data_IF_243123225139
#
_entry.id   IF_243123225139
#
_cell.length_a   1.000
_cell.length_b   1.000
_cell.length_c   1.000
_cell.angle_alpha   90.00
_cell.angle_beta   90.00
_cell.angle_gamma   90.00
#
_symmetry.space_group_name_H-M   'P 1'
#
loop_
_entity.id
_entity.type
_entity.pdbx_description
1 polymer ?
#
# COMPACT_ATOMS: atom_id res chain seq x y z
N UNK A 1 -3.42 -43.13 24.65
CA UNK A 1 -2.38 -42.11 23.60
C UNK A 1 -1.08 -41.30 24.43
N UNK A 2 -0.11 -41.26 24.04
CA UNK A 2 1.37 -40.69 23.64
C UNK A 2 1.39 -39.44 24.62
N UNK A 3 1.75 -39.04 25.48
CA UNK A 3 2.31 -37.96 26.11
C UNK A 3 3.60 -37.57 25.10
N UNK A 4 3.99 -36.70 24.70
CA UNK A 4 5.10 -36.59 23.84
C UNK A 4 5.85 -35.02 24.24
N UNK A 5 7.21 -35.01 24.20
CA UNK A 5 8.02 -34.21 24.24
C UNK A 5 9.26 -34.11 24.36
N UNK A 6 9.75 -32.78 24.10
CA UNK A 6 11.76 -32.78 23.78
C UNK A 6 12.28 -33.64 24.64
N UNK A 7 11.99 -33.84 25.68
CA UNK A 7 12.64 -35.05 26.83
C UNK A 7 11.98 -36.26 26.45
N UNK A 8 11.55 -36.71 25.75
CA UNK A 8 10.71 -38.34 25.40
C UNK A 8 12.28 -38.88 24.76
N UNK A 9 12.91 -40.01 25.30
CA UNK A 9 13.91 -40.47 24.34
C UNK A 9 14.27 -40.88 22.66
N UNK A 10 13.08 -40.88 22.42
CA UNK A 10 12.77 -41.21 20.59
C UNK A 10 13.03 -39.70 20.23
N UNK A 11 12.21 -38.68 20.89
CA UNK A 11 12.29 -37.06 20.44
C UNK A 11 13.29 -36.41 20.45
N UNK A 12 13.80 -36.47 21.53
CA UNK A 12 15.52 -36.28 22.04
C UNK A 12 16.44 -36.45 21.34
N UNK A 13 16.38 -37.98 21.27
CA UNK A 13 17.53 -38.77 19.85
C UNK A 13 17.09 -37.65 18.47
N UNK A 14 16.25 -37.96 17.98
CA UNK A 14 15.70 -37.26 16.81
C UNK A 14 16.33 -35.24 16.86
N UNK A 15 16.18 -35.07 18.25
CA UNK A 15 16.72 -33.83 18.02
C UNK A 15 18.34 -33.39 18.04
N UNK A 16 18.88 -34.68 19.22
CA UNK A 16 20.18 -34.57 18.81
C UNK A 16 20.80 -34.57 17.46
N UNK A 17 19.86 -35.91 16.65
CA UNK A 17 20.52 -36.04 14.95
C UNK A 17 20.32 -34.13 14.54
N UNK A 18 19.38 -33.78 14.81
CA UNK A 18 19.18 -32.35 13.95
C UNK A 18 20.94 -31.50 13.64
N UNK A 19 21.55 -31.53 14.41
CA UNK A 19 23.03 -31.15 14.88
C UNK A 19 24.23 -31.89 13.60
N UNK A 20 23.58 -32.65 12.99
CA UNK A 20 25.07 -33.60 12.08
C UNK A 20 24.84 -33.10 10.66
N UNK A 21 25.59 -32.19 9.92
CA UNK A 21 25.34 -31.99 8.67
C UNK A 21 25.79 -33.67 7.24
N UNK A 22 26.24 -34.34 7.77
CA UNK A 22 26.63 -35.48 7.29
C UNK A 22 25.86 -36.85 7.31
N UNK A 23 25.64 -37.63 5.51
CA UNK A 23 24.73 -37.99 5.16
C UNK A 23 23.29 -37.67 5.50
N UNK A 24 22.89 -36.57 5.08
CA UNK A 24 21.35 -36.46 4.98
C UNK A 24 20.35 -36.58 6.14
N UNK A 25 21.52 -36.77 7.04
CA UNK A 25 20.50 -37.20 8.62
C UNK A 25 19.15 -36.07 9.02
N UNK A 26 20.02 -34.94 9.14
CA UNK A 26 18.66 -33.78 9.28
C UNK A 26 17.69 -34.02 8.27
N UNK A 27 17.75 -34.01 7.11
CA UNK A 27 16.78 -33.73 6.42
C UNK A 27 15.81 -35.23 6.79
N UNK A 28 16.23 -36.40 6.81
CA UNK A 28 15.46 -37.25 7.07
C UNK A 28 14.76 -37.26 8.79
N UNK A 29 14.88 -36.91 9.86
CA UNK A 29 14.83 -36.20 10.90
C UNK A 29 13.83 -35.21 10.68
N UNK A 30 13.93 -34.02 9.37
CA UNK A 30 12.93 -32.87 9.43
C UNK A 30 11.50 -34.02 8.60
N UNK A 31 12.13 -34.73 7.86
CA UNK A 31 10.83 -35.28 7.60
C UNK A 31 10.35 -36.25 8.35
N UNK A 32 10.94 -37.01 9.35
CA UNK A 32 9.99 -37.68 10.22
C UNK A 32 9.07 -36.90 11.55
N UNK A 33 9.41 -35.34 11.87
CA UNK A 33 9.10 -34.51 12.36
C UNK A 33 7.66 -33.90 11.62
N UNK A 34 7.50 -33.90 10.52
CA UNK A 34 6.29 -33.09 9.43
C UNK A 34 5.66 -34.32 9.48
N UNK A 35 6.11 -35.98 9.32
CA UNK A 35 4.92 -37.07 9.36
C UNK A 35 4.48 -36.93 10.85
N UNK A 36 5.46 -37.24 11.80
CA UNK A 36 4.63 -36.64 13.35
C UNK A 36 3.32 -36.20 13.57
N UNK A 37 3.70 -34.57 12.76
CA UNK A 37 2.92 -33.36 12.90
C UNK A 37 1.73 -33.33 12.77
N UNK A 38 1.97 -34.47 11.39
CA UNK A 38 0.51 -34.09 10.26
C UNK A 38 -0.48 -35.64 10.55
N UNK A 39 0.66 -36.69 10.89
CA UNK A 39 -0.08 -38.22 10.88
C UNK A 39 -0.14 -38.31 12.36
N UNK A 40 0.63 -38.08 13.00
CA UNK A 40 0.72 -38.39 14.85
C UNK A 40 -0.51 -38.35 15.54
N UNK A 41 -1.37 -39.50 14.68
CA UNK A 41 -2.66 -39.29 15.88
C UNK A 41 -2.74 -40.11 17.11
N UNK A 42 -1.06 -40.83 16.82
CA UNK A 42 -1.40 -41.50 18.63
C UNK A 42 -0.62 -40.58 19.65
N UNK A 43 0.09 -39.08 19.36
CA UNK A 43 0.26 -37.95 20.21
C UNK A 43 -0.99 -37.33 20.43
N UNK A 44 -1.47 -37.33 22.01
CA UNK A 44 -2.52 -36.26 22.40
C UNK A 44 -2.31 -35.02 22.43
N UNK A 45 -1.03 -34.62 22.99
CA UNK A 45 -0.51 -33.56 23.17
C UNK A 45 0.40 -32.72 22.23
N UNK A 46 -0.32 -32.37 20.89
CA UNK A 46 0.29 -32.44 19.44
C UNK A 46 1.09 -30.83 19.68
N UNK A 47 -0.24 -29.87 19.64
CA UNK A 47 0.58 -28.46 20.27
C UNK A 47 1.77 -28.20 21.15
N UNK A 48 1.59 -28.87 22.33
CA UNK A 48 2.46 -29.14 23.52
C UNK A 48 3.94 -29.64 23.02
N UNK A 49 3.85 -30.40 22.58
CA UNK A 49 4.81 -31.32 21.97
C UNK A 49 5.69 -30.75 20.81
N UNK A 50 4.80 -29.96 20.24
CA UNK A 50 5.45 -29.33 19.14
C UNK A 50 6.20 -28.14 19.60
N UNK A 51 5.74 -27.20 20.18
CA UNK A 51 5.84 -25.85 21.34
C UNK A 51 7.36 -25.97 21.72
N UNK A 52 7.76 -27.31 22.74
CA UNK A 52 8.81 -27.57 23.09
C UNK A 52 9.67 -28.09 22.11
N UNK A 53 9.31 -28.67 20.92
CA UNK A 53 11.11 -29.10 19.78
C UNK A 53 11.27 -27.85 19.24
N UNK A 54 10.03 -26.67 18.74
CA UNK A 54 10.71 -25.83 18.20
C UNK A 54 12.07 -25.13 18.13
N UNK A 55 11.96 -24.51 19.72
CA UNK A 55 13.85 -24.30 19.11
C UNK A 55 14.74 -24.54 18.48
N UNK A 56 14.92 -25.74 18.48
CA UNK A 56 15.63 -26.69 17.93
C UNK A 56 15.30 -26.89 16.51
N UNK A 57 14.19 -26.93 16.29
CA UNK A 57 13.49 -27.36 14.69
C UNK A 57 13.63 -25.91 13.50
N UNK A 58 13.40 -24.63 14.08
CA UNK A 58 13.59 -23.48 13.44
C UNK A 58 14.85 -23.19 12.77
N UNK A 59 15.60 -23.11 14.14
CA UNK A 59 16.83 -23.18 12.94
C UNK A 59 17.61 -24.02 11.51
N UNK A 60 17.29 -25.33 12.03
CA UNK A 60 17.53 -26.48 10.92
C UNK A 60 16.49 -26.28 9.86
N UNK A 61 15.27 -25.83 9.88
CA UNK A 61 14.13 -25.57 8.93
C UNK A 61 15.25 -24.51 8.15
N UNK A 62 15.10 -23.55 8.96
CA UNK A 62 15.85 -22.10 8.08
C UNK A 62 16.81 -22.24 7.61
N UNK A 63 17.98 -23.51 7.69
CA UNK A 63 19.11 -23.82 6.92
C UNK A 63 18.34 -24.34 5.73
N UNK A 64 17.61 -24.78 5.80
CA UNK A 64 16.71 -26.26 4.81
C UNK A 64 15.82 -25.40 3.63
N UNK A 65 15.77 -23.80 4.23
CA UNK A 65 14.71 -23.07 3.36
C UNK A 65 16.17 -22.25 1.85
N UNK A 66 17.07 -22.61 2.14
CA UNK A 66 17.97 -22.10 0.76
C UNK A 66 17.22 -23.21 -0.54
N UNK A 67 17.62 -22.40 -1.31
CA UNK A 67 17.01 -23.01 -3.45
C UNK A 67 17.87 -24.29 -3.42
N UNK A 68 18.88 -24.60 -2.89
CA UNK A 68 19.45 -25.63 -2.48
C UNK A 68 18.85 -27.26 -2.51
N UNK A 69 17.79 -26.64 -1.30
CA UNK A 69 16.66 -28.06 -0.67
C UNK A 69 15.60 -28.21 -1.93
N UNK A 70 15.34 -27.70 -3.15
CA UNK A 70 14.30 -28.13 -3.46
C UNK A 70 13.36 -29.31 -3.49
N UNK A 71 14.35 -30.14 -3.21
CA UNK A 71 13.53 -31.48 -3.34
C UNK A 71 12.81 -31.66 -1.89
N UNK A 72 12.88 -30.90 -0.76
CA UNK A 72 12.10 -30.90 0.34
C UNK A 72 11.10 -29.33 0.65
N UNK A 73 11.05 -29.11 -0.56
CA UNK A 73 9.44 -27.50 -0.26
C UNK A 73 8.93 -27.99 0.16
N UNK A 74 7.70 -28.79 -0.46
CA UNK A 74 6.82 -29.31 0.15
C UNK A 74 6.66 -30.11 1.52
N UNK A 75 7.55 -30.65 1.99
CA UNK A 75 7.69 -30.88 3.76
C UNK A 75 8.36 -30.12 4.41
N UNK A 76 9.13 -29.21 3.90
CA UNK A 76 10.23 -27.92 4.56
C UNK A 76 9.02 -26.75 4.87
N UNK A 77 8.44 -26.48 3.86
CA UNK A 77 7.70 -25.17 4.06
C UNK A 77 5.88 -26.21 4.57
N UNK A 78 6.02 -27.12 4.81
CA UNK A 78 4.54 -27.77 5.36
C UNK A 78 4.56 -27.66 6.77
N UNK A 79 5.80 -28.25 7.09
CA UNK A 79 6.42 -28.03 8.45
C UNK A 79 6.37 -26.54 9.43
N UNK A 80 7.18 -25.65 8.52
CA UNK A 80 7.15 -24.79 8.82
C UNK A 80 5.54 -23.62 8.72
N UNK A 81 4.86 -23.77 8.64
CA UNK A 81 3.55 -23.20 8.42
C UNK A 81 3.08 -23.73 9.84
N UNK A 82 2.69 -25.73 9.80
CA UNK A 82 2.18 -25.90 10.98
C UNK A 82 3.25 -25.41 12.30
N UNK A 83 4.61 -25.25 12.16
CA UNK A 83 4.93 -24.09 13.44
C UNK A 83 4.86 -23.29 13.73
N UNK A 84 4.57 -22.41 13.00
CA UNK A 84 3.87 -21.01 12.51
C UNK A 84 2.60 -21.04 13.38
N UNK A 85 1.59 -21.93 12.82
CA UNK A 85 0.21 -22.09 13.47
C UNK A 85 0.36 -22.00 14.97
N UNK A 86 1.17 -22.84 15.76
CA UNK A 86 1.29 -23.36 16.74
C UNK A 86 2.03 -21.82 17.41
N UNK A 87 3.02 -21.27 17.37
CA UNK A 87 3.52 -20.50 17.61
C UNK A 87 4.27 -19.33 16.78
N UNK A 88 4.06 -18.54 15.82
CA UNK A 88 4.74 -18.25 14.89
C UNK A 88 6.19 -17.28 15.67
N UNK A 89 6.13 -16.68 16.86
CA UNK A 89 7.15 -15.73 18.08
C UNK A 89 8.58 -16.66 17.48
N UNK A 90 8.65 -18.44 17.35
CA UNK A 90 10.04 -18.39 17.36
C UNK A 90 10.55 -18.55 15.63
N UNK A 91 9.78 -18.57 14.86
CA UNK A 91 10.14 -18.03 13.99
C UNK A 91 10.55 -16.62 13.73
N UNK A 92 10.02 -15.91 13.94
CA UNK A 92 10.26 -14.52 14.16
C UNK A 92 10.92 -14.07 14.32
N UNK A 93 11.27 -14.50 15.42
CA UNK A 93 12.82 -14.44 16.47
C UNK A 93 13.98 -14.86 15.84
N UNK A 94 13.54 -16.06 14.78
CA UNK A 94 14.89 -16.67 14.22
C UNK A 94 15.36 -15.79 12.94
N UNK A 95 14.31 -14.54 11.88
CA UNK A 95 14.75 -14.46 11.20
C UNK A 95 14.95 -12.62 12.26
N UNK A 96 14.63 -12.25 13.13
CA UNK A 96 15.38 -11.09 13.80
C UNK A 96 16.31 -11.30 14.30
N UNK A 97 16.61 -12.01 14.71
CA UNK A 97 18.28 -12.07 15.51
C UNK A 97 18.82 -12.41 13.85
N UNK A 98 18.67 -12.74 12.81
CA UNK A 98 19.57 -12.98 11.62
C UNK A 98 19.80 -11.69 10.76
N UNK A 99 18.70 -11.05 10.72
CA UNK A 99 18.77 -9.93 10.18
C UNK A 99 18.83 -8.48 10.69
N UNK A 100 18.97 -8.35 12.05
CA UNK A 100 19.44 -7.61 12.92
C UNK A 100 21.14 -7.67 13.18
N UNK A 101 21.68 -9.13 13.00
CA UNK A 101 22.79 -9.23 13.18
C UNK A 101 23.82 -8.15 13.01
N UNK A 102 24.79 -7.93 13.75
CA UNK A 102 25.70 -7.18 13.82
C UNK A 102 26.76 -7.21 12.15
N UNK A 103 27.15 -8.68 12.22
CA UNK A 103 27.74 -9.24 11.43
C UNK A 103 27.26 -8.98 10.22
N UNK A 104 27.58 -8.33 8.92
CA UNK A 104 26.75 -8.53 7.88
C UNK A 104 26.73 -9.62 6.74
N UNK A 105 27.58 -11.11 6.87
CA UNK A 105 27.69 -12.11 6.54
C UNK A 105 26.80 -12.47 6.98
N UNK A 106 26.03 -13.02 8.05
CA UNK A 106 24.97 -13.10 8.83
C UNK A 106 23.77 -12.83 8.13
N UNK A 107 23.54 -11.44 7.49
CA UNK A 107 21.99 -11.19 7.04
C UNK A 107 22.24 -11.64 5.37
N UNK A 108 23.66 -11.32 5.36
CA UNK A 108 24.00 -11.92 3.49
C UNK A 108 24.01 -13.04 3.14
N UNK A 109 24.25 -14.03 4.02
CA UNK A 109 23.62 -15.68 3.91
C UNK A 109 21.87 -15.98 4.18
N UNK A 110 21.50 -15.10 4.77
CA UNK A 110 20.03 -14.96 5.07
C UNK A 110 19.31 -14.84 4.28
N UNK A 111 19.38 -13.89 3.64
CA UNK A 111 18.92 -13.18 2.07
C UNK A 111 18.88 -14.88 0.88
N UNK A 112 19.63 -16.31 1.24
CA UNK A 112 19.50 -17.44 0.32
C UNK A 112 18.30 -17.56 0.57
N UNK A 113 18.17 -17.78 2.32
CA UNK A 113 17.13 -18.51 3.39
C UNK A 113 15.68 -17.83 2.62
N UNK A 114 15.58 -16.64 2.97
CA UNK A 114 14.04 -15.67 2.32
C UNK A 114 14.17 -16.09 0.58
N UNK A 115 15.27 -16.17 0.37
CA UNK A 115 14.80 -16.25 -1.26
C UNK A 115 14.02 -17.61 -1.71
N UNK A 116 14.90 -18.11 -1.07
CA UNK A 116 14.46 -19.81 -1.08
C UNK A 116 12.95 -20.46 -0.79
N UNK A 117 12.65 -19.44 0.59
CA UNK A 117 11.56 -19.33 1.47
C UNK A 117 10.27 -18.85 0.08
N UNK A 118 10.62 -17.76 -0.24
CA UNK A 118 9.48 -17.04 -1.20
C UNK A 118 9.58 -17.73 -3.01
N UNK A 119 10.31 -18.36 -3.73
CA UNK A 119 10.28 -19.02 -4.16
C UNK A 119 9.78 -19.98 -4.36
N UNK A 120 9.75 -21.07 -3.52
CA UNK A 120 8.94 -22.20 -2.75
C UNK A 120 7.48 -21.97 -2.66
N UNK A 121 6.57 -20.99 -2.61
CA UNK A 121 5.72 -20.96 -2.64
C UNK A 121 5.04 -20.77 -3.83
N UNK A 122 4.30 -21.89 -4.12
CA UNK A 122 3.09 -22.16 -5.11
C UNK A 122 2.32 -21.45 -5.11
N UNK A 123 1.38 -21.97 -5.85
CA UNK A 123 -0.82 -21.65 -5.50
C UNK A 123 -1.12 -23.09 -4.58
N UNK A 124 -0.97 -23.85 -4.96
CA UNK A 124 -1.36 -24.69 -3.67
C UNK A 124 -0.98 -23.89 -2.37
N UNK A 125 0.64 -23.88 -1.93
CA UNK A 125 0.89 -23.56 -0.79
C UNK A 125 -0.10 -22.39 -0.14
N UNK A 126 -0.14 -21.48 -1.38
CA UNK A 126 -0.98 -20.54 -0.50
C UNK A 126 -2.64 -20.52 -0.15
N UNK A 127 -3.11 -21.43 -1.04
CA UNK A 127 -4.31 -21.84 -1.01
C UNK A 127 -4.67 -22.11 0.60
N UNK A 128 -3.77 -23.67 0.68
CA UNK A 128 -4.02 -24.16 1.72
C UNK A 128 -3.23 -23.55 3.07
N UNK A 129 -2.47 -22.32 3.00
CA UNK A 129 -2.47 -21.91 4.28
C UNK A 129 -2.40 -20.29 4.32
N UNK A 130 -3.79 -20.15 3.51
CA UNK A 130 -3.86 -18.39 3.26
C UNK A 130 -4.46 -18.00 4.38
N UNK A 131 -4.89 -18.45 5.98
CA UNK A 131 -4.87 -17.67 7.18
C UNK A 131 -3.33 -17.39 7.49
N UNK A 132 -2.01 -18.66 7.75
CA UNK A 132 -1.13 -17.96 7.91
C UNK A 132 -0.02 -17.17 7.41
N UNK A 133 -1.02 -16.43 6.07
CA UNK A 133 0.02 -15.47 5.11
C UNK A 133 1.06 -14.48 5.88
N UNK A 134 -0.03 -13.94 6.56
CA UNK A 134 0.13 -12.43 7.63
C UNK A 134 1.10 -12.86 8.03
N UNK A 135 1.40 -14.01 8.79
CA UNK A 135 2.88 -14.04 9.30
C UNK A 135 4.34 -14.47 8.95
N UNK A 136 4.24 -13.98 7.38
CA UNK A 136 5.42 -14.03 6.23
C UNK A 136 5.30 -12.57 5.77
N UNK A 137 4.55 -11.91 5.88
CA UNK A 137 4.96 -10.64 5.58
C UNK A 137 5.58 -9.84 6.48
N UNK A 138 5.67 -9.98 7.63
CA UNK A 138 6.54 -8.97 8.20
C UNK A 138 8.26 -9.70 8.13
N UNK A 139 8.14 -11.12 7.16
CA UNK A 139 9.50 -11.94 6.83
C UNK A 139 10.00 -11.08 5.70
N UNK A 140 8.98 -11.29 4.64
CA UNK A 140 9.55 -10.37 3.14
C UNK A 140 10.06 -8.81 3.71
N UNK A 141 9.49 -8.22 4.63
CA UNK A 141 9.84 -6.85 5.20
C UNK A 141 11.36 -7.03 5.18
N UNK A 142 11.84 -8.06 5.96
CA UNK A 142 13.51 -8.06 5.70
C UNK A 142 13.85 -8.13 4.98
N UNK A 143 13.26 -9.11 4.00
CA UNK A 143 14.02 -9.10 2.65
C UNK A 143 14.27 -7.69 1.80
N UNK A 144 12.81 -7.57 2.17
CA UNK A 144 12.98 -6.03 1.11
C UNK A 144 14.05 -4.71 2.00
N UNK A 145 13.81 -4.88 3.82
CA UNK A 145 14.48 -3.66 4.14
C UNK A 145 16.45 -3.86 3.70
N UNK A 146 16.45 -5.28 3.27
CA UNK A 146 17.84 -5.34 2.94
C UNK A 146 18.19 -4.66 1.90
N UNK A 147 17.65 -3.90 0.62
CA UNK A 147 17.43 -3.13 -0.31
C UNK A 147 18.13 -1.79 0.19
N UNK A 148 18.52 -1.72 1.58
CA UNK A 148 18.57 -0.15 2.00
C UNK A 148 19.62 -0.34 3.72
N UNK A 149 19.78 -2.02 3.79
CA UNK A 149 21.38 -2.33 4.24
C UNK A 149 22.16 -1.15 4.25
N UNK A 150 22.91 -1.14 5.55
CA UNK A 150 24.11 -0.61 5.82
C UNK A 150 25.32 -0.97 5.04
N UNK A 151 25.64 -2.22 4.67
CA UNK A 151 26.41 -2.66 4.15
C UNK A 151 25.99 -3.14 2.44
N UNK A 152 26.95 -2.52 1.61
CA UNK A 152 26.90 -2.54 -0.06
C UNK A 152 26.88 -3.98 -0.24
N UNK A 153 27.36 -5.15 0.10
CA UNK A 153 27.28 -6.16 -0.04
C UNK A 153 26.11 -6.94 -0.17
N UNK A 154 25.28 -6.65 1.07
CA UNK A 154 23.74 -7.44 1.90
C UNK A 154 23.15 -6.38 1.02
N UNK A 155 23.27 -5.02 0.37
CA UNK A 155 21.76 -4.24 -0.76
C UNK A 155 22.34 -4.96 -1.94
N UNK A 156 23.46 -5.07 -2.42
CA UNK A 156 24.04 -5.70 -4.06
C UNK A 156 22.99 -6.92 -4.07
N UNK A 157 23.01 -8.09 -2.85
CA UNK A 157 22.61 -9.46 -3.31
C UNK A 157 21.17 -9.31 -3.07
N UNK A 158 20.68 -8.59 -1.89
CA UNK A 158 19.51 -8.34 -1.74
C UNK A 158 18.48 -7.73 -2.98
N UNK A 159 19.42 -6.95 -4.24
CA UNK A 159 18.78 -6.29 -5.61
C UNK A 159 18.99 -7.36 -6.43
N UNK A 160 20.29 -8.00 -6.52
CA UNK A 160 19.98 -8.85 -7.58
C UNK A 160 19.17 -10.36 -7.27
N UNK A 161 18.68 -10.94 -6.10
CA UNK A 161 17.83 -11.66 -5.86
C UNK A 161 16.76 -11.23 -5.79
N UNK A 162 15.98 -10.17 -5.72
CA UNK A 162 14.59 -9.27 -5.50
C UNK A 162 14.43 -9.07 -7.22
N UNK A 163 15.39 -9.26 -8.18
CA UNK A 163 15.42 -8.92 -9.38
C UNK A 163 15.15 -10.45 -10.26
N UNK A 164 16.02 -11.46 -9.68
CA UNK A 164 15.56 -12.78 -10.16
C UNK A 164 14.22 -13.55 -9.84
N UNK A 165 13.20 -13.20 -8.72
CA UNK A 165 12.29 -13.73 -8.88
C UNK A 165 11.07 -13.72 -9.82
N UNK A 166 10.55 -14.84 -9.86
CA UNK A 166 10.04 -14.96 -11.28
C UNK A 166 8.49 -13.89 -10.92
N UNK A 167 7.76 -13.79 -11.81
CA UNK A 167 6.62 -12.75 -11.54
C UNK A 167 5.26 -13.53 -10.25
N UNK A 168 5.07 -14.72 -10.75
CA UNK A 168 4.64 -15.63 -9.45
C UNK A 168 4.93 -15.27 -8.47
N UNK A 169 6.37 -15.39 -8.06
CA UNK A 169 7.19 -15.65 -7.10
C UNK A 169 6.74 -13.97 -6.12
N UNK A 170 7.04 -12.79 -7.21
CA UNK A 170 6.74 -11.61 -6.03
C UNK A 170 5.02 -11.76 -5.87
N UNK A 171 4.56 -12.01 -6.40
CA UNK A 171 2.69 -11.77 -6.71
C UNK A 171 2.43 -12.66 -5.12
N UNK A 172 3.09 -13.66 -4.81
CA UNK A 172 3.11 -14.60 -3.79
C UNK A 172 3.46 -13.94 -2.74
N UNK A 173 4.48 -13.71 -2.59
CA UNK A 173 5.61 -12.64 -1.73
C UNK A 173 4.81 -10.78 -1.38
N UNK A 174 3.98 -10.50 -2.52
CA UNK A 174 3.17 -9.44 -2.06
C UNK A 174 1.83 -9.65 -1.24
N UNK A 175 1.35 -10.91 -1.77
CA UNK A 175 0.08 -11.53 -1.30
C UNK A 175 0.14 -11.76 0.36
N UNK A 176 1.47 -12.14 0.61
CA UNK A 176 2.19 -12.01 2.16
C UNK A 176 1.78 -10.91 2.42
N UNK A 177 2.59 -9.84 1.93
CA UNK A 177 2.55 -8.22 2.99
C UNK A 177 0.98 -8.05 2.65
N UNK A 178 0.37 -8.29 1.50
CA UNK A 178 -1.33 -7.87 1.89
C UNK A 178 -1.64 -8.51 2.75
N UNK A 179 -1.74 -9.82 3.15
CA UNK A 179 -2.18 -10.32 4.26
C UNK A 179 -2.06 -9.80 5.60
N UNK A 180 -0.88 -9.30 5.79
CA UNK A 180 -0.12 -8.65 6.98
C UNK A 180 -1.05 -7.28 7.11
N UNK A 181 -0.93 -6.72 6.04
CA UNK A 181 -1.19 -5.48 5.83
C UNK A 181 -2.54 -5.31 6.24
N UNK A 182 -3.55 -6.44 6.20
CA UNK A 182 -5.00 -5.96 6.50
C UNK A 182 -4.97 -6.77 8.00
N UNK A 183 -4.31 -6.99 8.60
CA UNK A 183 -4.02 -7.45 10.05
C UNK A 183 -3.14 -6.70 11.09
N UNK A 184 -2.47 -5.72 10.40
CA UNK A 184 -1.68 -5.37 11.04
C UNK A 184 -2.18 -3.87 11.76
N UNK A 185 -1.65 -3.56 12.94
CA UNK A 185 -1.98 -2.26 14.33
C UNK A 185 -1.29 -1.13 12.62
N UNK A 186 -1.62 0.08 13.09
CA UNK A 186 -1.62 0.93 12.33
C UNK A 186 0.25 1.81 12.47
N UNK A 187 0.77 1.33 13.77
CA UNK A 187 2.18 1.38 14.49
C UNK A 187 2.93 0.57 12.92
N UNK A 188 2.59 -0.68 12.97
CA UNK A 188 3.02 -1.75 11.69
C UNK A 188 2.54 -1.62 10.53
N UNK A 189 1.34 -0.94 9.90
CA UNK A 189 1.46 -0.28 9.22
C UNK A 189 1.98 0.81 8.39
N UNK A 190 2.45 1.61 9.13
CA UNK A 190 3.30 2.88 8.62
C UNK A 190 4.66 2.57 8.50
N UNK A 191 5.17 1.29 9.25
CA UNK A 191 6.64 0.98 8.50
C UNK A 191 6.23 -0.06 7.21
N UNK A 192 5.30 -0.61 7.26
CA UNK A 192 4.88 -1.51 6.21
C UNK A 192 4.37 -0.44 4.86
N UNK A 193 4.09 0.43 4.61
CA UNK A 193 3.83 1.07 3.77
C UNK A 193 4.84 1.99 3.23
N UNK A 194 5.75 2.61 4.17
CA UNK A 194 6.90 3.04 3.74
C UNK A 194 7.92 2.20 3.23
N UNK A 195 8.17 0.96 3.41
CA UNK A 195 8.81 0.36 2.67
C UNK A 195 8.16 -0.20 1.19
N UNK A 196 6.99 -0.15 1.54
CA UNK A 196 6.09 -0.56 0.04
C UNK A 196 6.26 0.89 -1.25
N UNK A 197 6.03 1.70 -0.23
CA UNK A 197 6.74 3.05 -0.89
C UNK A 197 7.87 3.50 -1.83
N UNK A 198 9.05 2.86 -1.09
CA UNK A 198 10.51 2.65 -1.30
C UNK A 198 10.57 1.44 -2.59
N UNK A 199 9.84 0.79 -2.20
CA UNK A 199 10.30 -0.73 -3.41
C UNK A 199 9.64 -0.29 -4.38
N UNK A 200 8.31 0.86 -4.50
CA UNK A 200 7.53 0.65 -5.62
C UNK A 200 8.10 1.88 -6.30
N UNK A 201 8.94 2.69 -5.37
CA UNK A 201 9.52 3.80 -5.95
C UNK A 201 11.37 3.28 -7.02
N UNK A 202 11.91 2.09 -6.41
CA UNK A 202 12.97 1.54 -6.96
C UNK A 202 12.55 0.91 -8.58
N UNK A 203 11.08 0.42 -8.36
CA UNK A 203 10.23 -0.71 -9.15
C UNK A 203 9.19 -0.23 -9.70
N UNK A 204 9.15 0.95 -10.35
CA UNK A 204 7.58 1.35 -10.52
C UNK A 204 6.50 0.70 -11.51
N UNK A 205 6.89 -0.48 -11.70
CA UNK A 205 5.97 -1.27 -12.79
C UNK A 205 4.84 -2.53 -11.53
N UNK A 206 6.07 -2.48 -10.45
CA UNK A 206 5.63 -3.14 -9.61
C UNK A 206 3.91 -2.85 -8.16
N UNK A 207 3.10 -3.87 -8.39
CA UNK A 207 1.89 -3.52 -7.60
C UNK A 207 2.17 -4.04 -6.20
N UNK A 208 2.62 -3.33 -4.85
CA UNK A 208 3.16 -3.73 -3.87
C UNK A 208 2.36 -3.98 -3.21
N UNK A 209 0.93 -3.33 -3.64
CA UNK A 209 -0.47 -3.77 -2.62
C UNK A 209 -1.51 -3.82 -3.94
N UNK A 210 -2.60 -4.65 -3.55
CA UNK A 210 -3.87 -4.65 -4.33
C UNK A 210 -4.71 -3.06 -3.99
N UNK A 211 -5.38 -2.84 -5.16
CA UNK A 211 -5.84 -1.29 -5.08
C UNK A 211 -7.21 -1.70 -3.93
N UNK A 212 -7.98 -2.46 -4.25
CA UNK A 212 -9.04 -2.60 -3.04
C UNK A 212 -8.92 -2.96 -1.43
N UNK A 213 -7.38 -3.71 -1.15
CA UNK A 213 -7.30 -3.51 0.01
C UNK A 213 -6.61 -1.92 0.34
N UNK A 214 -6.10 -1.36 -0.52
CA UNK A 214 -5.59 0.23 -0.44
C UNK A 214 -7.22 1.11 -0.18
N UNK A 215 -7.55 1.11 -0.67
CA UNK A 215 -9.07 2.00 -0.82
C UNK A 215 -9.76 1.33 0.42
N UNK A 216 -10.24 0.40 0.93
CA UNK A 216 -10.65 -0.03 1.52
C UNK A 216 -10.76 0.43 3.35
N UNK A 217 -9.12 0.00 3.01
CA UNK A 217 -7.96 0.15 4.39
C UNK A 217 -8.36 2.13 4.43
N UNK A 218 -8.35 2.88 3.59
CA UNK A 218 -8.33 4.39 3.47
C UNK A 218 -9.86 4.62 3.88
N UNK A 219 -10.80 3.97 3.13
CA UNK A 219 -12.38 4.23 3.32
C UNK A 219 -12.71 4.49 5.76
N UNK A 220 -12.18 2.90 5.49
CA UNK A 220 -12.74 2.77 7.16
C UNK A 220 -12.12 3.75 8.10
N UNK A 221 -11.34 4.47 7.18
CA UNK A 221 -10.20 5.64 8.38
C UNK A 221 -10.71 7.07 7.95
N UNK A 222 -11.90 6.72 7.03
CA UNK A 222 -12.63 8.26 6.55
C UNK A 222 -14.08 8.24 7.57
N UNK A 223 -13.94 9.11 8.33
CA UNK A 223 -15.31 9.35 8.72
C UNK A 223 -16.75 9.38 8.58
N UNK A 224 -16.88 9.72 7.18
CA UNK A 224 -17.93 10.36 6.49
C UNK A 224 -18.47 8.83 5.21
N UNK A 225 -17.60 7.61 5.27
CA UNK A 225 -17.52 6.55 4.14
C UNK A 225 -19.07 5.78 4.81
N UNK A 226 -19.07 5.70 6.53
CA UNK A 226 -20.09 4.78 6.46
C UNK A 226 -21.09 5.44 6.78
N UNK A 227 -21.67 6.62 7.10
CA UNK A 227 -22.82 7.18 6.82
C UNK A 227 -23.25 7.25 5.53
N UNK A 228 -22.41 7.71 3.76
CA UNK A 228 -23.37 7.76 3.23
C UNK A 228 -23.98 6.14 2.16
N UNK A 229 -23.00 5.33 2.80
CA UNK A 229 -23.37 3.53 2.32
C UNK A 229 -24.46 2.98 2.79
N UNK A 230 -24.72 3.33 4.27
CA UNK A 230 -25.90 2.82 5.42
C UNK A 230 -26.39 3.66 5.50
N UNK A 231 -26.76 5.09 4.55
CA UNK A 231 -27.83 5.70 4.79
C UNK A 231 -29.28 6.03 4.07
N UNK A 232 -29.40 5.04 3.77
CA UNK A 232 -30.69 3.88 3.02
C UNK A 232 -31.55 2.83 3.52
N UNK A 233 -31.34 2.76 4.62
CA UNK A 233 -31.94 1.22 5.40
C UNK A 233 -31.93 1.36 6.71
N UNK A 234 -32.61 2.77 7.37
CA UNK A 234 -33.57 2.02 8.68
C UNK A 234 -33.85 3.14 9.56
N UNK A 235 -35.22 3.22 9.33
CA UNK A 235 -35.85 4.63 10.37
C UNK A 235 -35.60 3.60 11.91
N UNK A 236 -34.56 3.91 12.30
CA UNK A 236 -34.40 3.74 14.07
C UNK A 236 -33.73 4.57 14.44
N UNK A 237 -33.48 5.45 15.28
CA UNK A 237 -33.07 6.85 15.95
C UNK A 237 -32.24 6.08 17.31
N UNK A 238 -30.93 5.88 17.45
CA UNK A 238 -29.98 6.35 18.55
C UNK A 238 -28.86 6.85 18.09
N UNK A 239 -29.15 7.83 18.17
CA UNK A 239 -27.87 9.09 18.59
C UNK A 239 -27.24 8.48 20.09
N UNK A 240 -26.22 8.69 20.36
CA UNK A 240 -26.15 8.58 21.72
C UNK A 240 -25.14 10.46 22.29
N UNK A 241 -25.97 11.04 22.36
CA UNK A 241 -25.48 12.09 22.55
C UNK A 241 -24.87 12.10 24.15
N UNK A 242 -23.01 12.17 24.30
CA UNK A 242 -22.61 12.10 25.90
C UNK A 242 -22.19 13.13 26.17
N UNK A 243 -22.34 14.44 26.11
CA UNK A 243 -22.18 14.97 27.35
C UNK A 243 -22.07 14.90 28.45
N UNK A 244 -20.78 14.37 29.01
CA UNK A 244 -20.64 14.55 30.57
C UNK A 244 -19.16 13.32 31.25
N UNK A 245 -18.01 14.07 31.07
CA UNK A 245 -17.35 13.74 32.67
C UNK A 245 -16.11 14.45 32.31
N UNK A 246 -16.49 15.77 32.67
CA UNK A 246 -15.47 16.73 32.80
C UNK A 246 -14.37 16.67 34.30
N UNK A 247 -13.67 15.44 34.16
CA UNK A 247 -12.86 14.97 35.79
C UNK A 247 -11.68 13.91 35.82
N UNK A 248 -11.46 13.45 34.29
CA UNK A 248 -10.51 12.24 34.60
C UNK A 248 -9.05 12.58 33.10
N UNK A 249 -9.51 13.57 33.03
CA UNK A 249 -8.69 14.26 31.52
C UNK A 249 -7.01 14.63 31.84
N UNK A 250 -6.61 14.33 32.86
CA UNK A 250 -5.21 14.25 33.66
C UNK A 250 -3.83 12.98 33.16
N UNK A 251 -4.20 11.93 32.90
CA UNK A 251 -3.74 10.66 33.22
C UNK A 251 -4.14 10.04 31.98
N UNK A 252 -5.03 9.95 30.99
CA UNK A 252 -5.85 9.28 30.15
C UNK A 252 -5.13 9.50 28.88
N UNK A 253 -4.94 11.34 28.56
CA UNK A 253 -4.96 12.06 27.14
C UNK A 253 -3.45 11.33 25.88
N UNK A 254 -2.46 11.29 26.77
CA UNK A 254 -1.31 10.77 25.93
C UNK A 254 -1.47 9.84 24.94
N UNK A 255 -1.84 8.60 25.80
CA UNK A 255 -2.76 7.16 24.79
C UNK A 255 -3.88 7.57 23.73
N UNK A 256 -4.62 8.05 23.97
CA UNK A 256 -5.52 8.37 22.80
C UNK A 256 -5.16 9.65 21.68
N UNK A 257 -4.19 10.61 22.56
CA UNK A 257 -3.38 11.44 21.39
C UNK A 257 -2.39 11.05 20.51
N UNK A 258 -1.92 10.27 21.12
CA UNK A 258 -0.78 8.92 20.06
C UNK A 258 -1.50 8.17 19.06
N UNK A 259 -2.40 7.34 19.84
CA UNK A 259 -2.87 6.35 18.65
C UNK A 259 -3.38 7.25 17.68
N UNK A 260 -3.85 8.45 17.94
CA UNK A 260 -4.91 9.33 16.89
C UNK A 260 -3.77 9.78 15.96
N UNK A 261 -2.62 10.54 16.30
CA UNK A 261 -1.66 10.88 15.72
C UNK A 261 -0.92 9.74 14.47
N UNK A 262 -0.80 8.05 15.01
CA UNK A 262 -0.43 7.38 14.41
C UNK A 262 -1.35 6.90 13.42
N UNK A 263 -2.90 6.64 13.25
CA UNK A 263 -4.12 6.64 12.87
C UNK A 263 -3.71 7.59 11.34
N UNK A 264 -3.86 8.88 11.77
CA UNK A 264 -3.32 9.83 10.67
C UNK A 264 -2.43 9.57 10.03
N UNK A 265 -1.07 9.45 10.71
CA UNK A 265 0.10 9.35 10.14
C UNK A 265 -0.03 8.10 8.93
N UNK A 266 -0.26 6.79 9.25
CA UNK A 266 -0.64 5.78 8.75
C UNK A 266 -1.75 6.06 7.17
N UNK A 267 -2.45 6.70 7.17
CA UNK A 267 -3.32 7.58 6.22
C UNK A 267 -2.78 8.30 5.49
N UNK A 268 -1.90 9.32 5.89
CA UNK A 268 -0.99 10.41 5.06
C UNK A 268 0.04 8.93 3.90
N UNK A 269 0.48 8.46 4.57
CA UNK A 269 1.30 7.63 4.30
C UNK A 269 0.65 6.46 2.94
N UNK A 270 -0.34 5.55 3.27
CA UNK A 270 -1.24 4.95 2.55
C UNK A 270 -2.16 6.15 1.11
N UNK A 271 -2.06 7.02 1.34
CA UNK A 271 -2.20 8.04 -0.02
C UNK A 271 -1.18 8.24 -0.78
N UNK A 272 0.10 8.39 0.12
CA UNK A 272 1.44 8.70 -0.52
C UNK A 272 1.14 7.69 -1.32
N UNK A 273 1.26 6.21 -1.11
CA UNK A 273 1.35 5.29 -1.96
C UNK A 273 0.53 4.79 -3.23
N UNK A 274 -0.70 5.50 -2.82
CA UNK A 274 -2.09 5.28 -3.49
C UNK A 274 -1.76 5.98 -4.69
N UNK A 275 -1.15 8.18 -4.89
CA UNK A 275 -0.78 8.20 -5.84
C UNK A 275 0.44 8.33 -6.61
N UNK A 276 1.48 7.07 -6.04
CA UNK A 276 2.31 7.03 -6.67
C UNK A 276 2.23 5.80 -7.67
N UNK A 277 1.65 4.75 -6.67
CA UNK A 277 1.33 4.03 -7.92
C UNK A 277 0.20 4.24 -8.78
N UNK A 278 -0.56 5.10 -9.00
CA UNK A 278 -1.20 5.66 -9.85
C UNK A 278 -0.45 6.60 -10.73
N UNK A 279 0.41 7.52 -10.16
CA UNK A 279 1.51 7.98 -11.09
C UNK A 279 2.47 6.97 -11.82
N UNK A 280 3.01 6.12 -11.50
CA UNK A 280 3.38 4.83 -12.09
C UNK A 280 2.47 4.13 -13.21
N UNK A 281 1.33 4.45 -13.22
CA UNK A 281 0.70 3.87 -14.22
C UNK A 281 0.35 2.44 -13.99
N UNK A 282 0.23 1.99 -12.96
CA UNK A 282 -0.30 0.93 -12.71
C UNK A 282 -1.42 0.52 -12.96
N UNK A 283 -2.38 -0.36 -13.78
CA UNK A 283 -3.75 -0.95 -13.78
C UNK A 283 -4.31 -0.34 -12.36
N UNK A 284 -5.44 0.12 -12.84
CA UNK A 284 -6.72 0.66 -12.03
C UNK A 284 -7.69 0.81 -12.45
N UNK A 285 -9.09 -0.03 -12.01
CA UNK A 285 -10.23 0.38 -12.28
C UNK A 285 -11.11 1.84 -12.48
N UNK A 286 -11.68 2.14 -13.08
CA UNK A 286 -12.21 3.60 -13.38
C UNK A 286 -12.71 3.67 -11.86
N UNK A 287 -13.96 2.99 -11.44
CA UNK A 287 -14.28 2.89 -9.99
C UNK A 287 -13.40 3.32 -8.91
N UNK A 288 -12.55 2.71 -9.07
CA UNK A 288 -11.65 2.59 -8.16
C UNK A 288 -10.64 4.08 -8.22
N UNK A 289 -10.38 4.35 -9.55
CA UNK A 289 -9.89 5.64 -9.48
C UNK A 289 -10.72 6.90 -9.32
N UNK A 290 -12.25 6.58 -8.71
CA UNK A 290 -13.11 7.72 -8.27
C UNK A 290 -13.08 7.04 -7.15
N UNK A 291 -13.01 6.11 -6.73
CA UNK A 291 -13.22 6.16 -4.99
C UNK A 291 -11.55 7.00 -4.40
N UNK A 292 -10.22 6.36 -4.73
CA UNK A 292 -9.72 7.28 -4.85
C UNK A 292 -9.55 8.86 -4.82
N UNK A 293 -10.78 9.77 -5.60
CA UNK A 293 -10.89 11.06 -5.81
C UNK A 293 -11.30 11.27 -4.69
N UNK A 294 -12.82 10.52 -4.04
CA UNK A 294 -13.50 10.45 -3.45
C UNK A 294 -12.70 11.04 -1.68
N UNK A 295 -11.95 9.91 -1.72
CA UNK A 295 -10.70 10.05 -0.60
C UNK A 295 -10.33 11.14 -0.39
N UNK A 296 -9.44 11.81 -1.62
CA UNK A 296 -8.34 12.26 -1.72
C UNK A 296 -9.33 13.64 -1.47
N UNK A 297 -10.75 14.15 -1.90
CA UNK A 297 -11.12 15.75 -1.59
C UNK A 297 -11.29 15.66 -0.12
N UNK A 298 -12.02 14.50 0.42
CA UNK A 298 -12.48 14.64 1.70
C UNK A 298 -11.22 14.96 2.92
N UNK A 299 -10.12 13.85 2.21
CA UNK A 299 -8.61 14.08 3.28
C UNK A 299 -8.26 15.51 3.19
N UNK A 300 -8.14 16.26 2.05
CA UNK A 300 -7.77 17.71 1.73
C UNK A 300 -8.49 18.74 2.45
N UNK A 301 -9.98 18.33 2.61
CA UNK A 301 -10.68 19.40 3.36
C UNK A 301 -11.73 19.95 2.76
N UNK A 302 -12.07 19.29 1.45
CA UNK A 302 -13.31 19.76 0.92
C UNK A 302 -14.39 19.55 1.52
N UNK A 303 -15.83 20.46 1.37
CA UNK A 303 -16.72 20.69 2.08
C UNK A 303 -17.75 19.71 0.72
N UNK A 304 -18.96 19.57 1.62
CA UNK A 304 -20.30 18.38 1.06
C UNK A 304 -19.62 17.55 -0.58
N UNK A 305 -18.60 16.73 -0.04
CA UNK A 305 -17.71 15.68 -0.49
C UNK A 305 -19.32 14.18 -0.72
N UNK A 306 -19.72 14.01 -1.82
CA UNK A 306 -20.71 13.20 -2.43
C UNK A 306 -20.15 12.36 -3.29
N UNK A 307 -20.27 10.93 -2.74
CA UNK A 307 -20.32 9.90 -4.11
C UNK A 307 -21.59 9.20 -3.97
N UNK A 308 -22.07 9.48 -5.79
CA UNK A 308 -23.20 9.20 -6.49
C UNK A 308 -23.02 7.78 -7.08
N UNK A 309 -23.52 7.03 -7.05
CA UNK A 309 -23.54 5.87 -8.22
C UNK A 309 -25.29 5.43 -8.74
N UNK A 310 -25.42 6.21 -9.83
CA UNK A 310 -26.07 6.25 -10.96
C UNK A 310 -26.84 4.89 -10.88
N UNK A 311 -28.05 4.23 -10.54
CA UNK A 311 -28.42 2.81 -10.66
C UNK A 311 -29.30 3.70 -11.95
N UNK A 312 -28.56 2.54 -12.97
CA UNK A 312 -29.26 2.72 -14.21
C UNK A 312 -30.75 2.21 -14.11
N UNK A 313 -31.51 3.52 -14.44
CA UNK A 313 -33.16 3.21 -14.51
C UNK A 313 -33.25 2.12 -15.36
N UNK A 314 -33.76 1.05 -15.23
CA UNK A 314 -34.83 -0.02 -16.35
C UNK A 314 -33.45 -0.91 -16.94
N UNK A 315 -33.34 -2.20 -16.28
CA UNK A 315 -32.99 -3.38 -17.70
C UNK A 315 -31.93 -3.83 -18.07
N UNK A 316 -31.09 -4.72 -16.52
CA UNK A 316 -30.10 -5.54 -17.28
C UNK A 316 -28.62 -5.19 -17.16
N UNK A 317 -27.86 -3.85 -17.20
CA UNK A 317 -26.71 -4.28 -17.21
C UNK A 317 -25.96 -3.31 -16.24
N UNK A 318 -25.20 -4.41 -15.53
CA UNK A 318 -24.11 -3.96 -15.08
C UNK A 318 -23.13 -2.81 -15.44
N UNK A 319 -23.67 -1.76 -14.75
CA UNK A 319 -22.42 -0.52 -14.38
C UNK A 319 -23.58 0.84 -14.86
N UNK A 320 -23.34 0.80 -13.27
CA UNK A 320 -24.09 2.50 -13.00
C UNK A 320 -22.94 3.09 -12.94
N UNK A 321 -22.91 4.46 -13.47
CA UNK A 321 -21.96 5.96 -13.60
C UNK A 321 -21.71 6.62 -12.14
N UNK A 322 -20.33 6.40 -11.65
CA UNK A 322 -20.05 6.43 -10.27
C UNK A 322 -19.60 7.98 -10.68
N UNK A 323 -20.02 9.33 -9.95
CA UNK A 323 -19.49 10.76 -10.10
C UNK A 323 -19.65 10.85 -8.41
N UNK A 324 -18.45 12.11 -8.47
CA UNK A 324 -17.76 12.50 -7.59
C UNK A 324 -18.34 13.81 -7.18
N UNK A 325 -18.97 14.49 -6.28
CA UNK A 325 -19.57 15.84 -6.22
C UNK A 325 -18.85 16.54 -4.83
N UNK A 326 -18.38 17.47 -4.93
CA UNK A 326 -17.66 18.29 -3.81
C UNK A 326 -17.71 19.87 -4.13
N UNK A 327 -17.54 20.35 -2.87
CA UNK A 327 -17.67 21.62 -2.64
C UNK A 327 -16.60 22.19 -2.88
N UNK A 328 -16.38 23.81 -1.89
CA UNK A 328 -14.85 24.29 -1.84
C UNK A 328 -14.06 23.96 -0.84
N UNK A 329 -13.02 23.92 -0.72
CA UNK A 329 -11.91 23.55 -0.01
C UNK A 329 -12.07 24.52 1.80
N UNK A 330 -11.71 23.81 2.74
CA UNK A 330 -11.42 24.69 4.32
C UNK A 330 -9.92 24.47 4.25
N UNK A 331 -9.00 25.10 4.17
CA UNK A 331 -7.84 25.07 4.38
C UNK A 331 -7.54 26.02 6.06
N UNK A 332 -6.80 25.23 6.94
CA UNK A 332 -6.31 25.43 8.01
C UNK A 332 -4.64 25.43 8.44
N UNK A 333 -4.35 26.43 8.04
CA UNK A 333 -2.33 26.21 7.67
C UNK A 333 -1.92 26.22 9.24
N UNK A 334 -2.67 26.28 10.66
CA UNK A 334 -2.51 26.20 11.72
C UNK A 334 -2.47 24.72 12.18
N UNK A 335 -2.95 23.82 11.31
CA UNK A 335 -2.80 22.53 11.68
C UNK A 335 -2.19 21.45 11.14
N UNK A 336 -1.29 21.11 11.38
CA UNK A 336 0.05 20.25 10.96
C UNK A 336 -0.06 19.32 10.93
N UNK A 337 -0.98 17.85 11.12
CA UNK A 337 -2.15 17.17 10.48
C UNK A 337 -2.67 17.58 8.99
N UNK A 338 -3.38 18.77 8.57
CA UNK A 338 -3.73 19.16 7.95
C UNK A 338 -2.82 19.54 6.26
N UNK A 339 -1.55 20.32 7.08
CA UNK A 339 -0.52 20.42 6.11
C UNK A 339 0.17 19.35 5.57
N UNK A 340 0.31 18.26 6.78
CA UNK A 340 1.09 16.82 6.12
C UNK A 340 0.17 16.29 4.53
N UNK A 341 -1.04 16.25 4.87
CA UNK A 341 -2.21 15.57 4.14
C UNK A 341 -1.84 16.66 3.14
N UNK A 342 -1.86 18.18 2.67
CA UNK A 342 -1.91 19.27 1.51
C UNK A 342 -0.61 18.66 1.14
N UNK A 343 0.30 18.52 1.86
CA UNK A 343 1.81 18.26 1.23
C UNK A 343 1.66 17.02 0.11
N UNK A 344 1.04 16.27 1.08
CA UNK A 344 1.49 14.46 0.64
C UNK A 344 0.40 15.00 -0.85
N UNK A 345 -1.05 15.38 -0.89
CA UNK A 345 -1.57 15.37 -1.87
C UNK A 345 -0.89 16.15 -3.30
N UNK A 346 -0.59 17.25 -2.70
CA UNK A 346 -0.45 18.27 -4.04
C UNK A 346 1.41 17.65 -4.63
N UNK A 347 1.51 16.73 -4.15
CA UNK A 347 3.11 16.52 -4.69
C UNK A 347 2.63 15.24 -5.60
N UNK A 348 1.53 14.44 -4.75
CA UNK A 348 0.90 13.45 -5.75
C UNK A 348 0.34 13.29 -7.21
N UNK A 349 -0.73 14.85 -6.47
CA UNK A 349 -1.39 14.87 -7.60
C UNK A 349 -0.55 15.93 -9.02
N UNK A 350 0.89 15.99 -8.44
CA UNK A 350 1.37 16.89 -9.26
C UNK A 350 2.24 15.83 -10.68
N UNK A 351 2.55 14.65 -9.84
CA UNK A 351 3.15 13.68 -10.54
C UNK A 351 1.82 12.51 -11.30
N UNK A 352 0.68 12.60 -10.95
CA UNK A 352 -0.43 12.20 -11.41
C UNK A 352 -0.71 12.82 -12.45
N UNK A 353 -0.94 14.25 -12.78
CA UNK A 353 -0.91 15.01 -13.68
C UNK A 353 0.10 15.59 -14.47
N UNK A 354 1.29 14.86 -14.39
CA UNK A 354 2.63 15.16 -15.36
C UNK A 354 2.63 13.63 -16.10
N UNK A 355 1.75 12.54 -15.26
CA UNK A 355 2.33 10.93 -15.90
C UNK A 355 1.69 11.47 -17.23
N UNK A 356 2.33 10.69 -18.26
CA UNK A 356 1.97 10.52 -19.51
C UNK A 356 2.31 8.55 -19.59
N UNK A 357 0.74 8.22 -20.24
CA UNK A 357 0.70 7.13 -20.37
C UNK A 357 0.41 7.15 -21.84
N UNK A 358 1.20 6.51 -22.95
CA UNK A 358 1.03 6.59 -24.51
C UNK A 358 -0.49 5.20 -24.34
N UNK A 359 -1.53 5.25 -25.18
CA UNK A 359 -2.24 4.07 -24.78
C UNK A 359 -1.52 2.82 -25.34
N UNK A 360 -2.05 1.45 -25.13
CA UNK A 360 -1.72 0.29 -25.64
C UNK A 360 -1.33 0.10 -27.18
N UNK A 361 -0.99 -0.54 -27.46
CA UNK A 361 -0.53 -0.45 -29.13
C UNK A 361 -1.81 -1.56 -30.19
N UNK A 362 -2.53 -2.76 -28.88
CA UNK A 362 -3.97 -3.22 -28.79
C UNK A 362 -4.88 -2.28 -29.22
N UNK A 363 -4.91 -1.00 -28.45
CA UNK A 363 -6.39 -0.22 -28.71
C UNK A 363 -5.73 0.63 -29.63
N UNK A 364 -4.61 1.17 -30.39
CA UNK A 364 -4.22 1.38 -31.82
C UNK A 364 -4.25 0.58 -33.07
N UNK A 365 -4.27 -0.67 -32.84
CA UNK A 365 -4.83 -1.13 -33.85
C UNK A 365 -5.75 -1.72 -34.22
N UNK A 366 -6.64 -1.90 -33.34
CA UNK A 366 -8.43 -2.21 -33.02
C UNK A 366 -8.88 -0.70 -33.64
N UNK A 367 -8.09 0.93 -34.03
CA UNK A 367 -8.66 2.02 -34.13
C UNK A 367 -8.33 2.02 -35.89
N UNK A 368 -7.86 0.94 -36.29
CA UNK A 368 -7.80 1.12 -38.26
C UNK A 368 -8.83 0.68 -38.61
N UNK A 369 -9.90 0.55 -38.24
CA UNK A 369 -11.60 0.75 -39.03
C UNK A 369 -12.43 1.34 -38.84
N UNK A 370 -12.24 2.39 -39.77
CA UNK A 370 -13.66 3.22 -40.39
C UNK A 370 -14.34 4.15 -39.27
N UNK A 371 -14.18 4.50 -38.13
CA UNK A 371 -15.35 4.81 -37.36
C UNK A 371 -14.63 6.33 -36.54
N UNK A 372 -13.90 6.74 -37.64
CA UNK A 372 -12.73 8.02 -37.37
C UNK A 372 -13.14 9.19 -37.12
N UNK A 373 -14.76 9.61 -37.03
CA UNK A 373 -14.95 10.98 -36.76
C UNK A 373 -15.73 11.45 -35.17
N UNK A 374 -16.74 10.31 -34.31
CA UNK A 374 -16.91 10.44 -33.26
C UNK A 374 -15.88 10.11 -32.40
N UNK A 375 -15.38 8.99 -32.58
CA UNK A 375 -14.33 8.25 -31.95
C UNK A 375 -12.68 9.34 -31.59
N UNK A 376 -12.85 10.52 -32.85
CA UNK A 376 -11.64 11.72 -32.92
C UNK A 376 -11.76 12.32 -31.70
N UNK A 377 -13.30 12.64 -31.09
CA UNK A 377 -13.18 13.82 -30.10
C UNK A 377 -12.98 12.47 -28.52
N UNK A 378 -13.32 11.76 -28.57
CA UNK A 378 -13.62 11.08 -27.39
C UNK A 378 -11.58 9.97 -27.50
N UNK A 379 -11.09 10.38 -28.31
CA UNK A 379 -9.83 9.99 -28.53
C UNK A 379 -8.71 10.72 -28.24
N UNK A 380 -9.16 11.87 -28.19
CA UNK A 380 -7.92 13.14 -28.22
C UNK A 380 -7.28 13.19 -26.57
N UNK A 381 -8.23 12.09 -26.09
CA UNK A 381 -7.62 12.06 -24.81
C UNK A 381 -6.34 11.21 -24.58
N UNK A 382 -5.20 11.33 -24.37
CA UNK A 382 -3.82 11.35 -23.69
C UNK A 382 -4.71 10.41 -22.61
N UNK A 383 -5.04 9.36 -22.22
CA UNK A 383 -5.44 8.76 -21.13
C UNK A 383 -5.00 8.94 -19.66
N UNK A 384 -4.03 9.87 -19.47
CA UNK A 384 -3.25 10.22 -18.11
C UNK A 384 -4.50 10.04 -17.18
N UNK A 385 -4.17 9.62 -15.61
CA UNK A 385 -5.17 9.18 -14.92
C UNK A 385 -5.51 10.69 -14.24
N UNK A 386 -4.63 11.66 -14.90
CA UNK A 386 -4.41 13.40 -14.28
C UNK A 386 -5.98 13.60 -14.73
N UNK A 387 -6.42 13.30 -15.55
CA UNK A 387 -7.70 13.94 -16.11
C UNK A 387 -9.03 13.77 -15.36
N UNK A 388 -9.13 12.64 -14.57
CA UNK A 388 -9.99 12.15 -13.44
C UNK A 388 -9.76 13.91 -12.14
N UNK A 389 -8.50 14.29 -11.84
CA UNK A 389 -8.47 15.28 -10.60
C UNK A 389 -8.23 16.60 -11.17
N UNK A 390 -9.00 17.50 -12.25
CA UNK A 390 -8.34 18.61 -13.08
C UNK A 390 -9.54 19.42 -12.48
N UNK A 391 -10.82 19.09 -12.04
CA UNK A 391 -11.72 19.78 -11.21
C UNK A 391 -11.34 19.93 -9.85
N UNK A 392 -10.56 19.05 -9.35
CA UNK A 392 -9.62 18.96 -7.80
C UNK A 392 -9.16 20.08 -7.87
N UNK A 393 -7.84 20.55 -8.50
CA UNK A 393 -7.41 21.41 -8.80
C UNK A 393 -7.96 22.65 -8.98
N UNK A 394 -8.78 22.68 -10.29
CA UNK A 394 -9.38 23.76 -10.18
C UNK A 394 -10.16 24.41 -9.02
N UNK A 395 -10.77 23.58 -8.44
CA UNK A 395 -11.39 24.19 -6.85
C UNK A 395 -10.71 24.33 -5.95
N UNK A 396 -9.77 23.45 -5.81
CA UNK A 396 -8.48 24.07 -4.69
C UNK A 396 -8.24 25.80 -5.23
N UNK A 397 -8.15 25.90 -6.12
CA UNK A 397 -7.59 27.31 -6.71
C UNK A 397 -8.80 28.47 -6.13
N UNK A 398 -9.88 28.13 -6.78
CA UNK A 398 -11.25 28.90 -6.57
C UNK A 398 -11.72 28.59 -5.28
N UNK A 399 -11.05 28.05 -4.25
CA UNK A 399 -11.62 28.05 -2.84
C UNK A 399 -12.01 28.83 -1.96
N UNK A 400 -11.09 30.15 -2.35
CA UNK A 400 -11.40 31.27 -1.25
C UNK A 400 -10.05 30.85 -0.13
N UNK A 401 -8.92 29.97 -0.48
CA UNK A 401 -7.68 29.93 0.67
C UNK A 401 -7.18 31.03 0.17
N UNK A 402 -6.07 31.28 0.66
CA UNK A 402 -5.59 32.68 1.07
C UNK A 402 -3.48 31.68 0.40
N UNK A 403 -3.87 31.94 -0.58
CA UNK A 403 -2.75 31.27 -1.23
C UNK A 403 -1.63 31.95 -1.19
N UNK A 404 -0.81 33.32 -0.49
CA UNK A 404 0.21 33.79 -0.24
C UNK A 404 0.44 32.78 1.33
N UNK A 405 -0.84 32.75 1.71
CA UNK A 405 -0.55 32.22 2.84
C UNK A 405 -0.23 30.65 3.26
N UNK A 406 -0.13 30.07 2.07
CA UNK A 406 0.53 28.79 1.36
C UNK A 406 1.91 28.92 1.81
N UNK A 407 2.62 28.33 2.59
CA UNK A 407 4.11 28.12 2.56
C UNK A 407 4.89 28.00 1.35
N UNK A 408 6.09 28.90 0.97
CA UNK A 408 6.67 28.39 -0.49
C UNK A 408 6.45 27.29 -1.31
N UNK A 409 6.73 26.35 -0.41
CA UNK A 409 6.94 25.26 -1.38
C UNK A 409 5.48 24.88 -2.06
N UNK A 410 4.54 24.89 -1.26
CA UNK A 410 3.25 24.36 -1.38
C UNK A 410 2.76 25.51 -2.81
N UNK A 411 2.38 26.24 -2.21
CA UNK A 411 2.14 27.52 -3.21
C UNK A 411 2.68 26.81 -4.80
N UNK A 412 4.63 26.82 -4.83
CA UNK A 412 4.61 26.41 -5.44
C UNK A 412 4.63 25.37 -6.30
N UNK A 413 4.31 24.28 -5.39
CA UNK A 413 3.63 22.68 -6.04
C UNK A 413 2.38 22.80 -6.97
N UNK A 414 1.33 24.21 -6.52
CA UNK A 414 0.15 24.24 -6.66
C UNK A 414 -0.07 25.23 -7.90
N UNK A 415 0.76 25.86 -8.08
CA UNK A 415 0.68 26.95 -9.15
C UNK A 415 2.05 25.59 -10.90
N UNK A 416 2.68 24.98 -9.85
CA UNK A 416 3.18 24.11 -10.95
C UNK A 416 2.03 22.82 -11.46
N UNK A 417 1.02 22.63 -10.86
CA UNK A 417 0.24 21.96 -11.22
C UNK A 417 -0.95 22.09 -11.93
N UNK A 418 -1.03 23.92 -11.73
CA UNK A 418 -2.06 24.39 -12.77
C UNK A 418 -1.78 24.53 -14.18
N UNK A 419 0.37 25.18 -14.07
CA UNK A 419 0.78 24.87 -15.49
C UNK A 419 1.03 23.27 -16.11
N UNK A 420 0.69 22.54 -15.51
CA UNK A 420 0.70 21.01 -16.38
C UNK A 420 -0.61 20.62 -16.97
N UNK A 421 -2.14 21.28 -15.63
CA UNK A 421 -3.19 21.29 -16.56
C UNK A 421 -3.34 22.29 -17.75
N UNK A 422 -2.93 23.43 -17.22
CA UNK A 422 -2.98 24.57 -18.63
C UNK A 422 -1.77 24.21 -20.10
N UNK A 423 -0.80 23.65 -20.00
CA UNK A 423 -0.14 22.54 -20.78
C UNK A 423 -0.31 21.51 -21.26
N UNK A 424 -0.56 20.26 -20.61
CA UNK A 424 -1.03 19.21 -20.55
C UNK A 424 -2.24 18.90 -20.93
N UNK A 425 -3.08 19.02 -20.07
CA UNK A 425 -4.64 18.75 -20.52
C UNK A 425 -5.43 19.46 -21.30
N UNK A 426 -6.67 18.67 -21.59
CA UNK A 426 -7.44 19.37 -22.51
C UNK A 426 -8.54 20.48 -21.66
N UNK A 427 -8.00 21.71 -21.33
CA UNK A 427 -9.04 22.34 -20.68
C UNK A 427 -10.12 23.07 -21.40
N UNK A 428 -10.36 23.01 -22.54
CA UNK A 428 -11.43 23.98 -23.35
C UNK A 428 -12.11 23.06 -23.88
N UNK A 429 -13.10 22.52 -22.35
CA UNK A 429 -14.52 21.73 -22.25
C UNK A 429 -15.34 23.22 -21.62
N UNK A 430 -16.41 23.23 -21.89
CA UNK A 430 -17.66 24.25 -21.51
C UNK A 430 -17.39 23.66 -20.05
N UNK A 431 -17.57 22.95 -19.53
CA UNK A 431 -17.44 22.64 -18.04
C UNK A 431 -16.68 23.19 -16.95
N UNK A 432 -15.05 23.00 -17.83
CA UNK A 432 -14.23 24.00 -16.90
C UNK A 432 -13.80 25.39 -17.35
N UNK A 433 -14.58 25.57 -18.31
CA UNK A 433 -14.16 27.09 -18.81
C UNK A 433 -14.06 28.66 -17.66
N UNK A 434 -15.33 28.05 -16.88
CA UNK A 434 -16.08 29.24 -16.19
C UNK A 434 -14.70 29.07 -15.03
N UNK A 435 -14.54 27.70 -14.73
CA UNK A 435 -13.43 27.45 -13.36
C UNK A 435 -11.78 27.89 -13.57
N UNK A 436 -11.94 27.76 -14.80
CA UNK A 436 -10.52 28.03 -15.47
C UNK A 436 -10.07 29.89 -15.51
N UNK A 437 -11.48 30.24 -15.99
CA UNK A 437 -10.98 31.83 -15.86
C UNK A 437 -11.17 32.34 -14.61
N UNK A 438 -12.02 32.02 -13.70
CA UNK A 438 -11.77 32.11 -12.26
C UNK A 438 -10.57 31.66 -11.64
N UNK A 439 -9.84 30.72 -11.73
CA UNK A 439 -8.40 30.26 -11.61
C UNK A 439 -7.11 31.44 -11.91
N UNK A 440 -7.05 31.77 -13.05
CA UNK A 440 -6.41 32.91 -14.13
C UNK A 440 -6.91 34.35 -13.23
N UNK A 441 -7.62 34.82 -12.45
CA UNK A 441 -7.99 35.96 -12.10
C UNK A 441 -7.05 35.43 -10.68
N UNK A 442 -7.59 34.79 -10.33
CA UNK A 442 -6.36 34.78 -8.63
C UNK A 442 -5.14 34.44 -9.03
N UNK A 443 -4.86 33.68 -9.60
CA UNK A 443 -3.32 33.39 -10.79
C UNK A 443 -2.63 34.58 -10.70
N UNK A 444 -3.30 35.85 -11.29
CA UNK A 444 -2.96 37.02 -11.70
C UNK A 444 -3.04 38.21 -10.47
N UNK A 445 -3.71 37.87 -9.53
CA UNK A 445 -3.71 38.62 -8.11
C UNK A 445 -2.53 38.21 -7.36
N UNK A 446 -2.24 37.26 -7.27
CA UNK A 446 -1.08 36.98 -6.90
C UNK A 446 0.04 37.30 -6.93
N UNK A 447 0.07 38.11 -8.62
CA UNK A 447 1.53 38.94 -9.10
C UNK A 447 1.77 39.97 -7.72
N UNK A 448 0.74 40.82 -7.31
CA UNK A 448 0.66 41.64 -6.68
C UNK A 448 1.29 41.63 -5.42
N UNK A 449 1.08 40.41 -4.61
CA UNK A 449 1.17 40.01 -3.39
C UNK A 449 2.77 39.48 -3.28
N UNK A 450 3.13 39.53 -1.95
CA UNK A 450 4.08 39.61 -1.22
C UNK A 450 5.00 37.95 -1.45
N UNK A 451 5.24 37.26 -2.55
CA UNK A 451 5.26 36.39 -2.76
C UNK A 451 7.04 36.25 -3.17
N UNK A 452 7.35 35.00 -3.21
CA UNK A 452 8.59 34.28 -3.51
C UNK A 452 8.63 34.36 -5.09
N UNK A 453 10.08 35.43 -5.45
CA UNK A 453 9.90 35.71 -6.71
C UNK A 453 10.07 34.40 -8.42
N UNK A 454 10.58 33.24 -7.39
CA UNK A 454 10.17 31.87 -8.24
C UNK A 454 8.88 31.62 -8.56
N UNK A 455 7.82 31.86 -7.48
CA UNK A 455 6.42 31.99 -7.67
C UNK A 455 5.88 32.78 -8.69
N UNK A 456 6.32 34.14 -8.27
CA UNK A 456 6.08 35.11 -9.48
C UNK A 456 6.43 34.48 -10.87
N UNK A 457 7.69 34.21 -11.13
CA UNK A 457 8.00 33.55 -12.50
C UNK A 457 6.98 32.51 -13.00
N UNK A 458 6.65 31.35 -11.92
CA UNK A 458 5.97 30.31 -12.52
C UNK A 458 4.33 31.15 -12.98
N UNK A 459 4.16 31.67 -12.06
CA UNK A 459 2.58 32.97 -12.98
C UNK A 459 3.11 33.17 -14.09
N UNK A 460 4.16 34.00 -14.07
CA UNK A 460 3.75 34.56 -15.85
C UNK A 460 4.30 33.46 -16.63
N UNK A 461 4.66 32.54 -15.96
CA UNK A 461 4.56 31.11 -17.37
C UNK A 461 3.50 30.63 -17.34
N UNK A 462 2.55 30.68 -16.70
CA UNK A 462 0.92 29.80 -16.47
C UNK A 462 0.32 30.74 -17.88
N UNK A 463 0.58 32.09 -17.27
CA UNK A 463 -0.67 33.24 -17.87
C UNK A 463 0.15 33.16 -19.87
N UNK A 464 1.57 33.02 -19.93
CA UNK A 464 2.15 32.83 -21.10
C UNK A 464 1.39 31.79 -21.74
N UNK A 465 1.33 31.06 -20.95
CA UNK A 465 0.65 29.37 -21.85
C UNK A 465 -0.86 29.56 -22.16
N UNK A 466 -1.39 30.02 -21.29
CA UNK A 466 -3.28 30.58 -21.41
C UNK A 466 -3.33 31.31 -22.77
N UNK A 467 -2.27 32.50 -22.74
CA UNK A 467 -2.52 32.91 -23.74
C UNK A 467 -1.90 32.75 -25.23
N UNK A 468 -1.23 31.61 -25.00
CA UNK A 468 -0.77 31.33 -26.10
C UNK A 468 -1.92 30.19 -26.98
N UNK A 469 -2.30 29.35 -25.93
CA UNK A 469 -3.91 28.67 -25.98
C UNK A 469 -5.15 29.54 -26.80
#
# INVERSE_FOLDING_TARGET
MLQADDSTPLIRCMLAYLQFDQLNIRQDVIKMFYGLAHWGSSISNKDDFVTKCMPQLIPCIWELLTPTYDHLSDINLGLLMKLISVDVRYFQACVFKIFEDANWEVRYQGLDNLFGLFTKMDAAFQTEWLPLLSYLGPVFSYFVGCLWDKEEYVRSKAYALIRTFGTLHLRSAFRCWEAYFLTATDRQKMSLVSLMTQLNALFPDWQVLQWESLLEALENKSPQFVDDILGDNDDNGYSPSLEQDDAAAAAGNVHNTTESAESENVKVLMLTLALQMLSNHLSIEPAQILRLKFILVQQMGFQNCQLFTSEGSGSGGVGGEITVEFGMLHYNPRDPARVAVMISCSRGLKKIMDSFAPLPAETVAAMASDSLKHSRMNLSENSSPGVHFIDVVLKMMNSGVDLPKLGHMMLKAWLEIVLIVVYKHNILEREHEQHIVTCMKQTIDLLTEDIDEENKLLILEILKCLLRR
#
